data_IF_639055935205
#
_entry.id   IF_639055935205
#
_cell.length_a   1.000
_cell.length_b   1.000
_cell.length_c   1.000
_cell.angle_alpha   90.00
_cell.angle_beta   90.00
_cell.angle_gamma   90.00
#
_symmetry.space_group_name_H-M   'P 1'
#
loop_
_entity.id
_entity.type
_entity.pdbx_description
1 polymer ?
#
# COMPACT_ATOMS: atom_id res chain seq x y z
N UNK A 1 -17.07 -2.17 17.02
CA UNK A 1 -15.78 -2.72 16.37
C UNK A 1 -15.43 -1.74 15.32
N UNK A 2 -14.10 -1.01 15.84
CA UNK A 2 -13.63 -0.05 15.26
C UNK A 2 -11.90 0.01 15.52
N UNK A 3 -11.37 -0.82 16.75
CA UNK A 3 -10.08 -0.91 17.14
C UNK A 3 -9.58 -2.13 16.10
N UNK A 4 -10.24 -3.17 15.46
CA UNK A 4 -9.80 -4.00 14.66
C UNK A 4 -9.48 -3.41 13.16
N UNK A 5 -10.27 -2.41 12.85
CA UNK A 5 -10.13 -1.37 11.51
C UNK A 5 -8.74 -1.06 11.40
N UNK A 6 -8.27 -0.16 13.07
CA UNK A 6 -7.05 0.44 13.02
C UNK A 6 -6.01 -0.27 13.06
N UNK A 7 -5.87 -1.57 13.74
CA UNK A 7 -5.01 -2.54 13.58
C UNK A 7 -4.82 -3.16 12.32
N UNK A 8 -6.17 -3.84 11.76
CA UNK A 8 -5.55 -4.23 10.12
C UNK A 8 -5.35 -3.82 9.60
N UNK A 9 -5.88 -2.24 9.51
CA UNK A 9 -5.21 -1.20 8.61
C UNK A 9 -3.72 -1.16 8.42
N UNK A 10 -3.50 -0.97 9.98
CA UNK A 10 -1.73 -1.16 9.80
C UNK A 10 -1.49 -2.09 9.67
N UNK A 11 -1.60 -3.32 9.76
CA UNK A 11 -1.02 -4.45 9.75
C UNK A 11 -1.01 -4.64 7.78
N UNK A 12 -1.73 -4.06 7.28
CA UNK A 12 -2.36 -4.21 5.50
C UNK A 12 -1.74 -3.33 4.63
N UNK A 13 -1.37 -2.14 5.43
CA UNK A 13 -0.40 -1.14 4.72
C UNK A 13 0.82 -1.72 5.02
N UNK A 14 1.63 -2.04 6.20
CA UNK A 14 3.07 -3.14 6.07
C UNK A 14 3.10 -3.94 5.23
N UNK A 15 2.04 -4.98 5.22
CA UNK A 15 2.09 -5.86 3.87
C UNK A 15 1.82 -5.57 2.43
N UNK A 16 1.41 -4.91 2.21
CA UNK A 16 1.04 -3.87 0.84
C UNK A 16 2.64 -3.28 0.20
N UNK A 17 3.12 -2.36 1.46
CA UNK A 17 4.61 -2.28 1.53
C UNK A 17 6.07 -3.20 0.83
N UNK A 18 5.19 -4.11 1.61
CA UNK A 18 6.94 -5.31 1.66
C UNK A 18 6.20 -6.55 0.18
N UNK A 19 4.80 -6.35 -0.28
CA UNK A 19 4.84 -6.83 -1.21
C UNK A 19 5.29 -6.35 -2.52
N UNK A 20 5.00 -4.63 -2.52
CA UNK A 20 5.46 -3.75 -3.49
C UNK A 20 7.12 -3.85 -3.63
N UNK A 21 7.51 -4.04 -2.21
CA UNK A 21 8.87 -3.84 -2.43
C UNK A 21 9.34 -5.04 -3.46
N UNK A 22 8.90 -6.52 -3.04
CA UNK A 22 9.93 -7.73 -3.24
C UNK A 22 9.09 -7.60 -5.01
N UNK A 23 8.07 -7.21 -5.61
CA UNK A 23 7.91 -6.94 -6.76
C UNK A 23 8.74 -6.52 -7.37
N UNK A 24 8.80 -4.75 -7.18
CA UNK A 24 9.84 -4.20 -7.98
C UNK A 24 11.70 -4.02 -7.07
N UNK A 25 11.80 -4.80 -6.56
CA UNK A 25 13.06 -4.78 -6.28
C UNK A 25 13.98 -3.47 -5.97
N UNK A 26 14.74 -3.32 -6.50
CA UNK A 26 15.63 -1.72 -6.64
C UNK A 26 15.16 -0.66 -7.32
N UNK A 27 13.69 -0.73 -8.12
CA UNK A 27 12.63 -0.19 -8.80
C UNK A 27 11.78 0.66 -7.66
N UNK A 28 11.80 0.22 -6.37
CA UNK A 28 11.00 0.57 -5.65
C UNK A 28 11.51 1.45 -4.63
N UNK A 29 10.47 3.13 -4.95
CA UNK A 29 10.94 4.23 -3.90
C UNK A 29 9.52 4.31 -3.21
N UNK A 30 10.43 4.73 -2.08
CA UNK A 30 9.18 4.53 -0.79
C UNK A 30 8.46 6.13 -0.59
N UNK A 31 9.34 7.15 -1.62
CA UNK A 31 8.70 8.61 -1.74
C UNK A 31 7.34 8.48 -3.02
N UNK A 32 7.50 7.46 -3.87
CA UNK A 32 6.54 6.78 -4.76
C UNK A 32 5.08 6.25 -4.11
N UNK A 33 5.89 5.56 -3.31
CA UNK A 33 4.40 4.75 -2.70
C UNK A 33 3.67 5.67 -1.42
N UNK A 34 4.44 6.32 -0.91
CA UNK A 34 3.59 7.53 -0.27
C UNK A 34 3.08 8.55 -1.06
N UNK A 35 3.19 9.04 -1.94
CA UNK A 35 2.64 9.66 -2.72
C UNK A 35 1.17 9.47 -3.87
N UNK A 36 1.82 8.01 -3.80
CA UNK A 36 0.59 6.90 -4.29
C UNK A 36 -0.46 6.92 -3.20
N UNK A 37 -0.33 6.59 -1.56
CA UNK A 37 -0.92 6.95 -0.84
C UNK A 37 -1.66 8.23 -0.18
N UNK A 38 -1.31 9.40 -0.39
CA UNK A 38 -1.20 10.45 -0.72
C UNK A 38 -2.32 10.71 -1.60
N UNK A 39 -2.13 10.42 -2.55
CA UNK A 39 -2.55 10.78 -3.87
C UNK A 39 -4.32 10.42 -4.08
N UNK A 40 -4.17 8.71 -3.43
CA UNK A 40 -5.54 8.27 -3.44
C UNK A 40 -6.46 8.48 -2.47
N UNK A 41 -6.23 9.38 -1.11
CA UNK A 41 -6.97 9.73 -0.14
C UNK A 41 -7.68 8.73 0.80
N UNK A 42 -8.32 9.14 1.37
CA UNK A 42 -9.16 7.94 2.09
C UNK A 42 -10.15 6.55 1.71
N UNK A 43 -9.15 5.71 1.12
CA UNK A 43 -9.56 4.57 0.04
C UNK A 43 -9.52 3.35 1.24
N UNK A 44 -10.98 2.48 1.16
CA UNK A 44 -10.30 0.83 1.73
C UNK A 44 -9.43 0.86 1.35
N UNK A 45 -8.52 0.03 2.49
CA UNK A 45 -7.43 -1.04 2.12
C UNK A 45 -7.09 -1.84 1.09
N UNK A 46 -8.26 -2.07 0.82
CA UNK A 46 -8.33 -3.50 -0.25
C UNK A 46 -8.28 -2.84 -1.66
N UNK A 47 -8.46 -1.58 -2.01
CA UNK A 47 -8.21 -0.43 -3.16
C UNK A 47 -6.59 -0.31 -3.07
N UNK A 48 -6.15 0.32 -2.26
CA UNK A 48 -4.66 0.16 -1.90
C UNK A 48 -3.69 -0.69 -2.32
N UNK A 49 -4.51 -1.47 -1.78
CA UNK A 49 -3.10 -2.35 -1.89
C UNK A 49 -3.40 -3.00 -3.75
N UNK A 50 -4.56 -3.24 -3.94
CA UNK A 50 -4.94 -3.24 -5.71
C UNK A 50 -4.29 -1.53 -6.58
N UNK A 51 -4.19 -0.94 -6.17
CA UNK A 51 -3.45 0.16 -6.85
C UNK A 51 -1.86 -0.19 -6.88
N UNK A 52 -1.43 -0.56 -5.96
CA UNK A 52 0.01 -0.66 -5.18
C UNK A 52 0.29 -1.85 -6.22
N UNK A 53 -0.62 -2.79 -6.33
CA UNK A 53 -0.16 -4.29 -7.03
C UNK A 53 -0.07 -4.16 -9.05
N UNK A 54 -0.90 -3.00 -8.88
CA UNK A 54 -1.10 -2.64 -10.31
C UNK A 54 0.35 -1.68 -10.58
N UNK A 55 0.80 -0.53 -9.54
CA UNK A 55 2.19 0.32 -9.80
C UNK A 55 3.37 -0.77 -10.23
N UNK A 56 3.16 -1.75 -9.27
CA UNK A 56 4.18 -2.63 -8.97
C UNK A 56 4.75 -2.97 -10.00
N UNK A 57 3.74 -3.58 -11.03
CA UNK A 57 3.65 -4.40 -11.86
C UNK A 57 3.78 -3.97 -13.59
N UNK A 58 3.64 -2.46 -13.01
CA UNK A 58 4.17 -1.76 -14.58
C UNK A 58 5.79 -1.68 -14.89
#
# INVERSE_FOLDING_TARGET
>A
GQACCFMVGKQQIVASREAARRAMGGRFRLGDYNDLVLRSGPLPMEVLDALVQQWSAA
#
